data_IF_539469177379
#
_entry.id   IF_539469177379
#
_cell.length_a   1.000
_cell.length_b   1.000
_cell.length_c   1.000
_cell.angle_alpha   90.00
_cell.angle_beta   90.00
_cell.angle_gamma   90.00
#
_symmetry.space_group_name_H-M   'P 1'
#
loop_
_entity.id
_entity.type
_entity.pdbx_description
1 polymer ?
#
# COMPACT_ATOMS: atom_id res chain seq x y z
N UNK A 1 19.51 16.70 11.12
CA UNK A 1 19.37 15.93 10.44
C UNK A 1 20.53 14.55 10.15
N UNK A 2 20.54 13.40 9.83
CA UNK A 2 21.04 12.45 9.96
C UNK A 2 21.97 12.29 8.97
N UNK A 3 23.72 12.13 9.55
CA UNK A 3 24.57 11.72 8.86
C UNK A 3 24.70 10.41 7.84
N UNK A 4 23.79 9.49 8.35
CA UNK A 4 23.83 7.81 7.72
C UNK A 4 22.65 7.26 8.30
N UNK A 5 21.94 6.73 7.08
CA UNK A 5 20.54 6.07 7.50
C UNK A 5 20.55 4.31 6.59
N UNK A 6 20.10 3.35 7.56
CA UNK A 6 20.06 2.27 6.56
C UNK A 6 18.60 1.89 5.84
N UNK A 7 18.46 1.27 5.23
CA UNK A 7 17.31 0.80 4.49
C UNK A 7 17.22 -0.47 4.11
N UNK A 8 15.98 -0.92 5.44
CA UNK A 8 15.77 -2.29 5.38
C UNK A 8 14.73 -2.41 4.72
N UNK A 9 15.11 -2.26 3.13
CA UNK A 9 14.34 -3.13 2.44
C UNK A 9 14.79 -3.31 0.99
N UNK A 10 13.94 -3.75 -0.12
CA UNK A 10 15.26 -4.09 -1.78
C UNK A 10 14.30 -3.39 -2.62
N UNK A 11 14.72 -3.37 -3.74
CA UNK A 11 13.72 -3.39 -5.19
C UNK A 11 13.97 -1.90 -5.05
N UNK A 12 12.95 -1.47 -6.07
CA UNK A 12 12.18 -0.20 -6.37
C UNK A 12 12.41 1.08 -4.93
N UNK A 13 11.94 0.55 -3.93
CA UNK A 13 11.67 1.59 -2.90
C UNK A 13 13.08 1.48 -2.35
N UNK A 14 14.15 0.67 -1.83
CA UNK A 14 15.09 1.09 -1.55
C UNK A 14 15.70 2.20 -2.42
N UNK A 15 15.67 1.61 -3.78
CA UNK A 15 16.22 2.98 -4.70
C UNK A 15 15.73 4.32 -4.66
N UNK A 16 14.36 4.01 -4.74
CA UNK A 16 13.58 5.47 -4.29
C UNK A 16 14.04 6.08 -2.33
N UNK A 17 14.37 5.50 -1.88
CA UNK A 17 14.83 5.98 -0.22
C UNK A 17 16.34 6.47 -0.78
N UNK A 18 16.83 5.90 -0.90
CA UNK A 18 18.41 6.29 -1.47
C UNK A 18 18.53 7.32 -2.17
N UNK A 19 17.60 7.21 -2.94
CA UNK A 19 17.98 8.47 -3.70
C UNK A 19 17.50 9.55 -2.93
N UNK A 20 16.40 9.69 -2.21
CA UNK A 20 15.81 10.79 -1.04
C UNK A 20 16.62 11.08 -0.44
N UNK A 21 17.37 10.12 0.39
CA UNK A 21 18.73 10.02 1.04
C UNK A 21 19.93 11.06 0.82
N UNK A 22 20.20 10.94 -0.47
CA UNK A 22 21.44 11.44 -1.44
C UNK A 22 21.16 12.81 -1.59
N UNK A 23 19.67 13.46 -2.23
CA UNK A 23 19.18 14.67 -2.05
C UNK A 23 18.97 14.81 -0.92
N UNK A 24 19.21 15.02 0.22
CA UNK A 24 19.40 15.14 1.48
C UNK A 24 20.65 15.39 2.10
N UNK A 25 21.43 15.22 1.09
CA UNK A 25 23.13 14.98 2.02
C UNK A 25 23.27 13.54 3.18
N UNK A 26 22.85 12.86 2.83
CA UNK A 26 22.87 11.44 4.16
C UNK A 26 23.41 10.70 3.44
N UNK A 27 24.47 9.80 3.84
CA UNK A 27 24.87 8.40 3.30
C UNK A 27 24.13 7.36 3.40
N UNK A 28 24.20 6.61 3.02
CA UNK A 28 23.04 5.51 2.81
C UNK A 28 23.87 4.07 3.13
N UNK A 29 22.96 3.03 4.05
CA UNK A 29 23.44 1.42 4.03
C UNK A 29 22.37 0.67 3.33
N UNK A 30 22.65 -0.17 2.52
CA UNK A 30 21.38 -1.15 1.82
C UNK A 30 21.89 -2.18 2.24
N UNK A 31 20.63 -3.11 3.25
CA UNK A 31 20.63 -4.38 3.62
C UNK A 31 20.74 -5.23 2.16
N UNK A 32 20.82 -6.69 1.58
CA UNK A 32 20.59 -7.35 0.84
C UNK A 32 21.08 -8.78 1.19
N UNK A 33 19.72 -9.78 0.59
CA UNK A 33 20.24 -11.29 0.68
C UNK A 33 21.15 -11.44 0.13
N UNK A 34 21.98 -12.77 0.21
CA UNK A 34 21.93 -13.29 -0.89
C UNK A 34 21.89 -13.13 -2.59
N UNK A 35 19.97 -13.40 -2.62
CA UNK A 35 20.23 -13.28 -4.11
C UNK A 35 20.30 -11.94 -4.52
N UNK A 36 20.62 -11.02 -3.64
CA UNK A 36 20.22 -9.48 -4.32
C UNK A 36 21.49 -8.49 -4.24
N UNK A 37 22.55 -9.45 -4.33
CA UNK A 37 24.60 -9.46 -4.11
C UNK A 37 24.78 -8.82 -5.18
N UNK A 38 23.84 -8.55 -6.46
CA UNK A 38 23.60 -7.31 -7.80
C UNK A 38 22.38 -6.93 -8.07
N UNK A 39 21.68 -6.50 -6.74
CA UNK A 39 20.41 -5.97 -6.96
C UNK A 39 21.39 -4.20 -7.23
N UNK A 40 19.97 -3.47 -7.91
CA UNK A 40 20.46 -1.73 -8.23
C UNK A 40 20.45 -0.94 -6.65
N UNK A 41 19.87 -1.42 -5.82
CA UNK A 41 20.26 -0.69 -4.44
C UNK A 41 21.17 -1.25 -3.77
N UNK A 42 22.06 -2.14 -4.08
CA UNK A 42 23.28 -2.23 -3.48
C UNK A 42 24.30 -1.91 -4.17
N UNK A 43 24.28 -1.33 -5.07
CA UNK A 43 25.13 -0.97 -6.36
C UNK A 43 25.16 1.31 -6.07
N UNK A 44 23.83 1.40 -5.78
CA UNK A 44 23.52 2.87 -5.39
C UNK A 44 23.83 3.18 -3.85
N UNK A 45 23.81 2.64 -3.04
CA UNK A 45 23.98 2.82 -1.41
C UNK A 45 25.25 3.04 -1.45
N UNK A 46 26.05 4.00 -0.48
CA UNK A 46 27.36 3.84 0.00
C UNK A 46 27.92 2.97 0.49
N UNK A 47 27.40 2.28 1.39
CA UNK A 47 27.44 0.56 1.80
C UNK A 47 26.53 0.02 1.51
N UNK A 48 27.27 -1.59 1.29
CA UNK A 48 26.32 -2.59 1.41
C UNK A 48 26.08 -3.82 2.26
N UNK A 49 25.31 -4.32 2.89
CA UNK A 49 25.68 -5.45 4.07
C UNK A 49 24.89 -7.12 3.72
N UNK A 50 25.29 -7.98 3.93
CA UNK A 50 24.02 -9.00 3.44
C UNK A 50 23.98 -9.71 4.64
N UNK A 51 22.54 -9.44 4.95
CA UNK A 51 22.32 -9.97 5.69
C UNK A 51 21.42 -11.29 6.01
N UNK A 52 21.72 -11.95 5.08
CA UNK A 52 21.21 -13.42 4.72
C UNK A 52 21.73 -14.52 3.52
N UNK A 53 20.41 -15.21 3.76
CA UNK A 53 20.24 -15.91 2.14
C UNK A 53 18.84 -15.21 1.57
N UNK A 54 18.76 -16.46 0.82
CA UNK A 54 17.66 -15.26 -0.50
C UNK A 54 16.23 -15.53 0.36
N UNK A 55 15.82 -16.29 1.31
CA UNK A 55 14.24 -16.40 1.82
C UNK A 55 14.54 -15.09 3.29
N UNK A 56 13.23 -14.62 2.34
CA UNK A 56 13.01 -13.67 3.73
C UNK A 56 13.37 -13.47 5.07
N UNK A 57 12.53 -14.67 5.63
CA UNK A 57 12.67 -15.19 6.98
C UNK A 57 13.91 -15.09 7.84
N UNK A 58 14.93 -15.61 6.35
CA UNK A 58 16.32 -15.49 7.20
C UNK A 58 17.34 -14.32 6.77
N UNK A 59 16.38 -13.13 6.24
CA UNK A 59 16.96 -11.92 5.99
C UNK A 59 16.62 -10.63 6.04
N UNK A 60 15.42 -10.13 4.92
CA UNK A 60 14.81 -9.14 5.43
C UNK A 60 13.59 -9.09 6.00
N UNK A 61 13.41 -10.18 6.90
CA UNK A 61 12.27 -10.41 8.51
C UNK A 61 13.55 -10.45 9.45
N UNK A 62 14.29 -10.94 9.17
CA UNK A 62 15.37 -11.11 10.19
C UNK A 62 15.81 -9.68 11.06
N UNK A 63 14.92 -9.48 12.35
CA UNK A 63 15.24 -8.18 13.21
C UNK A 63 17.08 -8.17 13.45
N UNK A 64 17.35 -9.52 13.97
CA UNK A 64 18.31 -8.94 14.61
C UNK A 64 19.85 -8.78 13.69
N UNK A 65 19.31 -9.70 12.37
CA UNK A 65 20.37 -9.31 11.18
C UNK A 65 20.64 -8.00 10.47
N UNK A 66 19.14 -7.39 10.58
CA UNK A 66 19.16 -5.94 10.60
C UNK A 66 19.68 -4.73 11.12
N UNK A 67 19.45 -4.66 12.42
CA UNK A 67 19.86 -4.08 13.48
C UNK A 67 21.30 -4.26 13.48
N UNK A 68 21.76 -5.72 13.83
CA UNK A 68 23.28 -5.40 13.93
C UNK A 68 23.96 -4.82 12.36
N UNK A 69 23.78 -4.92 11.60
CA UNK A 69 24.12 -4.33 10.20
C UNK A 69 23.90 -2.94 10.39
N UNK A 70 23.13 -2.58 11.04
CA UNK A 70 22.67 -0.98 11.20
C UNK A 70 23.85 -0.37 12.72
N UNK A 71 24.05 -1.41 13.54
CA UNK A 71 24.90 -0.82 14.48
C UNK A 71 26.26 -1.10 14.22
N UNK A 72 26.71 -1.41 13.11
CA UNK A 72 27.71 -2.26 12.78
C UNK A 72 28.59 -1.11 11.62
N UNK A 73 27.89 -0.60 11.09
CA UNK A 73 27.51 0.67 9.92
C UNK A 73 27.56 1.79 10.52
N UNK A 74 27.44 2.10 12.22
CA UNK A 74 26.53 3.25 12.88
C UNK A 74 25.53 3.90 12.18
N UNK A 75 24.75 3.42 11.72
CA UNK A 75 23.26 4.44 10.96
C UNK A 75 22.73 5.23 12.38
N UNK A 76 22.45 6.19 11.77
CA UNK A 76 21.60 6.71 13.15
C UNK A 76 20.23 6.44 13.18
N UNK A 77 19.49 6.36 11.57
CA UNK A 77 17.87 5.56 11.85
C UNK A 77 18.02 4.78 10.75
N UNK A 78 16.70 4.20 10.45
CA UNK A 78 16.42 3.04 9.57
C UNK A 78 15.20 3.12 8.75
N UNK A 79 15.22 2.99 7.75
CA UNK A 79 14.10 3.16 6.86
C UNK A 79 13.66 1.91 6.06
N UNK A 80 12.32 1.32 7.05
CA UNK A 80 11.83 0.17 6.29
C UNK A 80 10.99 0.31 4.89
N UNK A 81 10.69 1.36 4.41
CA UNK A 81 9.78 1.27 3.16
C UNK A 81 8.49 0.52 2.88
N UNK A 82 8.44 -0.05 2.35
CA UNK A 82 6.87 -0.52 2.78
C UNK A 82 7.06 -2.62 2.84
N UNK A 83 6.24 -3.01 3.28
CA UNK A 83 6.18 -4.39 3.55
C UNK A 83 7.69 -4.97 4.33
N UNK A 84 7.97 -6.06 4.25
CA UNK A 84 8.73 -6.81 5.44
C UNK A 84 8.70 -6.90 6.93
N UNK A 85 9.52 -5.58 7.30
CA UNK A 85 9.03 -4.97 8.68
C UNK A 85 8.97 -3.59 9.16
N UNK A 86 8.21 -3.14 7.86
CA UNK A 86 7.61 -1.37 7.56
C UNK A 86 6.36 -1.52 8.81
N UNK A 87 5.83 -2.55 9.06
CA UNK A 87 4.36 -2.56 10.40
C UNK A 87 4.74 -3.61 11.58
N UNK A 88 5.78 -3.77 12.03
CA UNK A 88 6.35 -4.37 12.68
C UNK A 88 7.02 -3.69 14.07
N UNK A 89 5.85 -3.74 14.76
CA UNK A 89 5.87 -3.02 16.12
C UNK A 89 7.46 -3.12 17.03
N UNK A 90 7.59 -4.63 17.03
CA UNK A 90 8.74 -5.03 17.63
C UNK A 90 9.98 -4.71 17.39
N UNK A 91 10.07 -4.70 15.83
CA UNK A 91 10.96 -4.12 14.97
C UNK A 91 11.81 -2.54 15.45
N UNK A 92 10.12 -1.77 15.36
CA UNK A 92 10.19 -0.33 15.59
C UNK A 92 10.85 -0.13 17.14
N UNK A 93 10.55 -0.79 18.13
CA UNK A 93 10.36 -0.74 19.70
C UNK A 93 12.40 -1.10 20.12
N UNK A 94 12.94 -2.26 19.25
CA UNK A 94 14.12 -3.20 19.24
C UNK A 94 14.97 -1.55 18.66
N UNK A 95 14.82 -0.91 17.59
CA UNK A 95 15.31 0.19 16.96
C UNK A 95 15.77 1.38 18.29
N UNK A 96 14.49 1.54 18.74
CA UNK A 96 14.40 3.13 19.94
C UNK A 96 15.39 1.97 21.37
N UNK A 97 14.99 0.95 21.63
CA UNK A 97 16.13 0.10 22.57
C UNK A 97 17.87 0.46 21.83
N UNK A 98 17.79 0.36 21.05
CA UNK A 98 19.31 0.36 20.74
C UNK A 98 19.66 1.55 20.05
N UNK A 99 19.15 2.54 20.35
CA UNK A 99 19.34 4.06 20.23
C UNK A 99 19.41 4.56 18.88
N UNK A 100 18.71 3.83 17.76
CA UNK A 100 18.42 4.07 16.40
C UNK A 100 17.53 4.55 16.00
N UNK A 101 16.73 5.45 15.42
CA UNK A 101 15.98 6.24 14.97
C UNK A 101 15.07 5.63 13.87
N UNK A 102 13.57 4.52 14.05
CA UNK A 102 12.88 4.29 13.25
C UNK A 102 12.72 5.12 12.67
N UNK A 103 12.12 4.96 11.03
CA UNK A 103 11.51 6.39 10.49
C UNK A 103 10.15 5.65 10.12
N UNK A 104 9.00 5.80 10.83
CA UNK A 104 7.89 5.43 10.91
C UNK A 104 7.57 5.89 11.61
N UNK A 105 6.06 5.52 12.28
CA UNK A 105 5.55 5.41 13.48
C UNK A 105 5.97 4.73 14.53
N UNK A 106 5.02 5.00 15.79
CA UNK A 106 6.00 4.22 16.60
C UNK A 106 5.23 2.97 16.77
N UNK A 107 5.81 1.68 17.79
CA UNK A 107 5.38 0.47 17.86
C UNK A 107 4.26 0.36 18.30
N UNK A 108 4.42 1.22 19.26
CA UNK A 108 2.72 1.73 20.07
C UNK A 108 1.51 1.99 18.86
N UNK A 109 1.83 2.62 17.86
CA UNK A 109 0.43 3.00 16.97
C UNK A 109 0.46 1.64 16.10
N UNK A 110 1.60 1.12 15.72
CA UNK A 110 1.50 0.17 14.69
C UNK A 110 0.42 -0.88 15.64
N UNK A 111 0.90 -1.45 16.69
CA UNK A 111 0.21 -2.67 17.53
C UNK A 111 -1.66 -2.20 17.83
N UNK A 112 -1.95 -0.16 18.50
CA UNK A 112 -3.36 -0.32 17.81
C UNK A 112 -3.82 0.20 16.79
N UNK A 113 -3.27 0.04 15.39
CA UNK A 113 -3.90 0.32 14.63
C UNK A 113 -3.82 -0.66 13.46
N UNK A 114 -3.21 -2.09 14.18
CA UNK A 114 -3.24 -3.07 13.19
C UNK A 114 -4.33 -4.30 13.82
N UNK A 115 -4.60 -3.99 15.17
CA UNK A 115 -5.63 -4.68 15.97
C UNK A 115 -6.87 -4.18 15.02
N UNK A 116 -7.59 -4.70 14.70
CA UNK A 116 -8.68 -4.47 13.56
C UNK A 116 -10.00 -3.95 14.45
N UNK A 117 -9.90 -4.73 15.93
CA UNK A 117 -11.31 -4.09 16.95
C UNK A 117 -10.87 -2.57 17.50
N UNK A 118 -9.48 -2.80 17.80
CA UNK A 118 -8.86 -1.38 18.77
C UNK A 118 -8.88 -0.27 17.72
N UNK A 119 -8.89 -0.39 16.70
CA UNK A 119 -8.07 0.49 15.09
C UNK A 119 -10.22 1.34 14.85
N UNK A 120 -11.01 0.05 14.94
CA UNK A 120 -12.49 0.59 14.78
C UNK A 120 -12.79 1.08 16.07
N UNK A 121 -12.51 0.73 16.95
CA UNK A 121 -13.24 1.24 18.46
C UNK A 121 -12.39 2.69 18.64
N UNK A 122 -11.14 2.99 17.80
CA UNK A 122 -10.50 4.06 18.43
C UNK A 122 -11.35 5.46 17.40
N UNK A 123 -11.61 4.81 16.01
CA UNK A 123 -11.97 5.79 14.53
C UNK A 123 -13.62 5.69 15.19
N UNK A 124 -14.46 5.03 15.80
CA UNK A 124 -15.23 5.66 16.47
C UNK A 124 -15.39 6.67 17.32
N UNK A 125 -14.86 6.79 18.25
CA UNK A 125 -14.37 7.45 19.27
C UNK A 125 -13.86 9.14 18.67
N UNK A 126 -12.94 9.24 17.37
CA UNK A 126 -12.63 10.45 16.38
C UNK A 126 -13.12 10.59 15.46
N UNK A 127 -14.87 10.19 15.85
CA UNK A 127 -15.91 10.46 14.82
C UNK A 127 -15.35 10.19 13.03
N UNK A 128 -15.00 9.09 12.94
CA UNK A 128 -14.82 8.91 11.87
C UNK A 128 -15.63 7.54 11.44
N UNK A 129 -15.97 7.77 10.39
CA UNK A 129 -17.19 7.15 9.32
C UNK A 129 -16.50 5.69 9.64
N UNK A 130 -17.21 4.40 10.27
CA UNK A 130 -16.68 2.85 10.00
C UNK A 130 -18.01 2.24 9.82
N UNK A 131 -17.70 1.31 8.54
CA UNK A 131 -18.19 0.12 7.82
C UNK A 131 -19.37 -0.80 9.44
N UNK A 132 -21.09 -0.52 8.84
CA UNK A 132 -21.70 -0.85 9.69
C UNK A 132 -21.12 -2.06 10.09
N UNK A 133 -21.44 -2.92 11.09
CA UNK A 133 -20.90 -4.09 11.63
C UNK A 133 -20.91 -4.56 12.97
N UNK A 134 -20.27 -5.42 13.84
CA UNK A 134 -20.60 -5.54 15.13
C UNK A 134 -20.25 -5.25 15.94
N UNK A 135 -20.44 -4.82 17.01
CA UNK A 135 -19.80 -4.13 18.22
C UNK A 135 -18.52 -4.62 18.95
N UNK A 136 -18.19 -5.71 18.18
CA UNK A 136 -16.74 -6.32 18.62
C UNK A 136 -16.88 -8.01 18.43
N UNK A 137 -15.85 -8.45 18.60
CA UNK A 137 -16.48 -10.25 18.16
C UNK A 137 -17.67 -10.93 18.42
N UNK A 138 -17.64 -11.94 17.40
CA UNK A 138 -18.83 -12.85 17.30
C UNK A 138 -19.12 -13.93 18.02
N UNK A 139 -19.38 -14.67 18.54
CA UNK A 139 -18.60 -16.15 19.47
C UNK A 139 -19.39 -16.93 18.37
N UNK A 140 -20.86 -17.39 18.89
CA UNK A 140 -21.83 -17.93 17.94
C UNK A 140 -22.29 -17.26 16.95
N UNK A 141 -23.29 -18.15 16.35
CA UNK A 141 -24.21 -18.24 15.27
C UNK A 141 -25.45 -17.42 15.65
N UNK A 142 -26.29 -17.53 16.41
CA UNK A 142 -27.48 -16.53 17.09
C UNK A 142 -27.01 -15.13 17.09
N UNK A 143 -25.48 -15.17 18.03
CA UNK A 143 -25.11 -13.45 17.46
C UNK A 143 -25.40 -12.86 16.57
N UNK A 144 -24.18 -13.79 15.65
CA UNK A 144 -24.45 -13.51 14.16
C UNK A 144 -25.46 -12.87 13.50
N UNK A 145 -26.48 -13.66 13.63
CA UNK A 145 -28.23 -13.40 13.00
C UNK A 145 -28.45 -11.86 13.48
N UNK A 146 -28.74 -11.76 14.71
CA UNK A 146 -28.91 -10.93 15.31
C UNK A 146 -28.49 -9.60 15.44
N UNK A 147 -27.17 -9.37 15.36
CA UNK A 147 -25.97 -8.57 13.81
C UNK A 147 -26.34 -8.48 12.55
N UNK A 148 -26.41 -9.63 11.94
CA UNK A 148 -26.72 -9.35 10.52
C UNK A 148 -28.44 -9.07 10.03
N UNK A 149 -28.88 -9.19 11.25
CA UNK A 149 -30.31 -8.08 10.85
C UNK A 149 -30.30 -7.05 11.11
N UNK A 150 -29.77 -6.57 12.15
CA UNK A 150 -29.13 -5.18 12.26
C UNK A 150 -28.93 -4.49 11.50
N UNK A 151 -27.77 -4.71 11.16
CA UNK A 151 -27.03 -4.14 9.94
C UNK A 151 -27.30 -4.15 8.73
N UNK A 152 -28.32 -5.16 8.44
CA UNK A 152 -28.67 -5.32 6.67
C UNK A 152 -27.72 -6.78 5.87
N UNK A 153 -28.51 -7.18 5.45
CA UNK A 153 -27.92 -8.11 3.94
C UNK A 153 -27.46 -7.45 2.99
N UNK A 154 -26.39 -7.96 1.92
CA UNK A 154 -25.49 -8.69 2.79
C UNK A 154 -24.27 -8.40 3.62
N UNK A 155 -23.81 -9.28 4.47
CA UNK A 155 -23.08 -9.30 5.34
C UNK A 155 -21.48 -9.90 4.67
N UNK A 156 -20.23 -9.40 5.41
CA UNK A 156 -19.30 -10.02 5.59
C UNK A 156 -18.76 -10.40 6.71
N UNK A 157 -18.84 -12.23 6.93
CA UNK A 157 -18.11 -12.83 8.04
C UNK A 157 -16.25 -12.70 7.85
N UNK A 158 -15.66 -11.91 8.67
CA UNK A 158 -14.31 -12.10 8.87
C UNK A 158 -13.81 -12.40 10.23
N UNK A 159 -12.60 -13.32 10.39
CA UNK A 159 -11.64 -13.88 11.37
C UNK A 159 -11.90 -12.91 12.03
N UNK A 160 -11.47 -12.75 13.28
CA UNK A 160 -10.85 -11.85 14.32
C UNK A 160 -9.46 -11.32 14.35
N UNK A 161 -9.28 -13.25 14.30
CA UNK A 161 -7.87 -13.29 14.11
C UNK A 161 -7.33 -13.77 12.99
N UNK A 162 -6.59 -12.62 12.13
CA UNK A 162 -6.14 -13.11 11.05
C UNK A 162 -6.36 -12.21 9.49
N UNK A 163 -4.79 -12.40 8.65
CA UNK A 163 -5.36 -11.55 7.44
C UNK A 163 -5.02 -12.21 6.00
N UNK A 164 -4.89 -11.53 5.58
CA UNK A 164 -4.97 -12.20 3.89
C UNK A 164 -6.27 -12.60 3.75
N UNK A 165 -7.17 -12.46 3.63
CA UNK A 165 -8.57 -12.99 3.08
C UNK A 165 -8.67 -14.45 3.91
N UNK A 166 -8.02 -14.73 4.27
CA UNK A 166 -8.74 -16.24 5.21
C UNK A 166 -9.46 -16.24 5.86
N UNK A 167 -10.86 -16.97 6.17
CA UNK A 167 -11.70 -16.90 6.92
C UNK A 167 -12.77 -15.85 6.48
N UNK A 168 -12.44 -15.23 5.51
CA UNK A 168 -13.73 -14.36 4.92
C UNK A 168 -14.85 -14.50 4.38
N UNK A 169 -16.09 -14.63 4.37
CA UNK A 169 -17.31 -15.43 3.89
C UNK A 169 -18.14 -13.89 3.33
N UNK A 170 -18.62 -13.92 2.45
CA UNK A 170 -20.40 -13.09 1.89
C UNK A 170 -21.37 -13.55 2.03
N UNK A 171 -22.36 -13.34 3.35
CA UNK A 171 -23.30 -14.02 2.83
C UNK A 171 -24.82 -13.05 2.33
N UNK A 172 -24.86 -13.64 1.65
CA UNK A 172 -26.62 -12.97 0.75
C UNK A 172 -27.86 -12.74 1.82
N UNK A 173 -27.91 -14.36 2.32
CA UNK A 173 -29.27 -13.83 2.73
C UNK A 173 -29.72 -14.76 4.17
N UNK A 174 -30.13 -14.73 5.23
CA UNK A 174 -30.56 -14.85 6.35
C UNK A 174 -30.17 -16.51 6.57
N UNK A 175 -31.15 -16.94 5.81
CA UNK A 175 -30.73 -18.45 5.74
C UNK A 175 -29.45 -19.25 5.65
N UNK A 176 -28.24 -18.68 4.71
CA UNK A 176 -27.04 -19.32 4.83
C UNK A 176 -26.21 -18.72 5.79
N UNK A 177 -26.55 -17.58 6.86
CA UNK A 177 -25.37 -17.50 7.79
C UNK A 177 -25.38 -18.41 9.13
N UNK A 178 -25.84 -19.08 9.04
CA UNK A 178 -25.39 -19.86 10.62
C UNK A 178 -24.66 -21.02 9.88
N UNK A 179 -24.73 -21.65 8.64
CA UNK A 179 -23.57 -22.46 7.98
C UNK A 179 -22.16 -21.72 7.57
N UNK A 180 -22.13 -21.40 7.11
CA UNK A 180 -21.19 -20.06 6.68
C UNK A 180 -20.57 -19.53 7.70
N UNK A 181 -20.94 -19.41 8.69
CA UNK A 181 -20.65 -18.92 10.16
C UNK A 181 -19.95 -20.14 10.83
N UNK A 182 -20.14 -20.98 10.62
CA UNK A 182 -19.45 -22.35 11.82
C UNK A 182 -18.54 -22.92 10.52
N UNK A 183 -18.33 -22.73 9.56
CA UNK A 183 -17.64 -23.31 8.92
C UNK A 183 -16.34 -21.99 8.71
N UNK A 184 -16.57 -20.71 8.61
CA UNK A 184 -15.74 -19.48 8.88
C UNK A 184 -14.90 -19.83 10.23
N UNK A 185 -15.72 -19.89 11.49
CA UNK A 185 -15.52 -20.08 12.99
C UNK A 185 -14.46 -21.23 12.79
N UNK A 186 -14.70 -22.06 11.88
CA UNK A 186 -13.92 -23.48 12.06
C UNK A 186 -12.94 -23.12 11.57
N UNK A 187 -12.84 -22.61 10.26
CA UNK A 187 -11.35 -22.28 9.41
C UNK A 187 -10.62 -21.45 9.87
N UNK A 188 -11.18 -20.58 11.01
CA UNK A 188 -10.28 -19.63 12.22
C UNK A 188 -9.47 -19.97 13.17
N UNK A 189 -10.12 -20.86 13.53
CA UNK A 189 -10.06 -21.56 14.86
C UNK A 189 -8.86 -22.51 14.80
N UNK A 190 -8.93 -22.82 13.16
CA UNK A 190 -8.12 -24.34 12.54
C UNK A 190 -6.10 -23.32 12.38
N UNK A 191 -6.77 -21.95 11.64
CA UNK A 191 -5.31 -21.57 11.26
C UNK A 191 -4.85 -20.90 11.74
N UNK A 192 -5.93 -19.76 13.28
CA UNK A 192 -5.39 -18.76 14.41
C UNK A 192 -5.55 -19.08 15.45
N UNK A 193 -6.00 -20.43 16.00
CA UNK A 193 -6.25 -20.94 17.42
C UNK A 193 -7.97 -19.91 18.02
N UNK A 194 -8.13 -18.88 17.26
CA UNK A 194 -9.45 -18.23 17.76
C UNK A 194 -10.53 -18.66 16.45
N UNK A 195 -11.51 -18.62 17.22
CA UNK A 195 -12.65 -19.29 16.00
C UNK A 195 -13.99 -18.52 16.14
N UNK A 196 -13.52 -16.56 17.07
CA UNK A 196 -14.42 -15.68 17.42
C UNK A 196 -14.08 -14.53 15.73
N UNK A 197 -15.49 -14.07 15.34
CA UNK A 197 -16.08 -13.63 14.08
C UNK A 197 -16.07 -12.47 13.84
N UNK A 198 -16.08 -11.69 13.35
CA UNK A 198 -16.52 -10.05 12.91
C UNK A 198 -17.30 -10.23 12.01
N UNK A 199 -18.40 -8.88 12.06
CA UNK A 199 -19.61 -8.84 11.07
C UNK A 199 -19.64 -7.40 10.70
N UNK A 200 -19.62 -7.08 9.06
CA UNK A 200 -19.64 -6.28 8.68
C UNK A 200 -20.63 -6.15 7.09
N UNK A 201 -21.61 -5.07 7.31
CA UNK A 201 -22.10 -4.58 6.18
C UNK A 201 -21.78 -4.74 4.66
N UNK A 202 -21.67 -5.63 3.63
CA UNK A 202 -21.16 -5.89 2.34
C UNK A 202 -21.54 -4.18 1.98
N UNK A 203 -20.40 -3.69 1.20
CA UNK A 203 -20.46 -2.19 0.59
C UNK A 203 -20.34 -2.50 -0.66
N UNK A 204 -21.58 -1.93 -1.85
CA UNK A 204 -21.19 -2.67 -3.51
C UNK A 204 -22.18 -1.93 -3.80
N UNK A 205 -22.36 -1.06 -4.81
CA UNK A 205 -20.89 -0.79 -5.84
C UNK A 205 -20.27 0.04 -4.82
N UNK A 206 -18.48 -0.11 -4.31
CA UNK A 206 -17.92 0.37 -3.67
C UNK A 206 -16.25 0.85 -4.71
N UNK A 207 -16.05 2.30 -4.09
CA UNK A 207 -14.56 2.64 -4.26
C UNK A 207 -13.24 2.32 -3.15
N UNK A 208 -12.59 2.15 -3.48
CA UNK A 208 -11.49 1.69 -2.45
C UNK A 208 -10.58 3.30 -2.55
N UNK A 209 -11.21 4.44 -1.61
CA UNK A 209 -10.32 5.42 -1.71
C UNK A 209 -9.46 5.47 -0.42
N UNK A 210 -8.06 6.23 -0.90
CA UNK A 210 -7.43 6.36 0.44
C UNK A 210 -6.78 7.83 0.64
N UNK A 211 -6.18 7.93 1.71
CA UNK A 211 -6.21 9.31 2.10
C UNK A 211 -4.16 9.40 2.80
N UNK A 212 -3.51 9.90 1.83
CA UNK A 212 -1.92 10.12 2.44
C UNK A 212 -2.33 11.32 3.50
N UNK A 213 -1.79 10.48 4.83
CA UNK A 213 -1.35 11.46 5.32
C UNK A 213 0.31 11.79 5.91
N UNK A 214 0.64 12.88 6.76
CA UNK A 214 1.66 13.20 7.21
C UNK A 214 1.89 13.74 9.04
N UNK A 215 1.93 13.63 9.35
CA UNK A 215 2.23 13.67 10.89
C UNK A 215 3.93 14.00 11.39
N UNK A 216 3.94 15.09 12.07
CA UNK A 216 4.93 15.37 12.72
C UNK A 216 5.26 15.36 14.28
N UNK A 217 6.22 15.13 14.82
CA UNK A 217 6.51 14.85 16.62
C UNK A 217 6.02 16.23 17.29
N UNK A 218 5.59 17.17 16.32
CA UNK A 218 4.92 18.82 17.30
C UNK A 218 3.57 18.80 17.29
N UNK A 219 2.87 17.44 16.85
CA UNK A 219 1.53 17.60 17.18
C UNK A 219 0.85 17.60 15.91
N UNK A 220 1.51 18.51 14.54
CA UNK A 220 0.93 18.76 13.16
C UNK A 220 0.38 17.55 12.70
N UNK A 221 -0.92 17.59 11.93
CA UNK A 221 -1.26 16.26 10.85
C UNK A 221 -1.40 17.40 9.89
N UNK A 222 -1.35 16.63 8.55
CA UNK A 222 -1.94 17.16 7.44
C UNK A 222 -2.18 15.84 6.47
N UNK A 223 -3.40 16.13 5.72
CA UNK A 223 -3.00 15.05 4.00
C UNK A 223 -2.93 15.87 3.25
N UNK A 224 -2.11 15.06 2.73
CA UNK A 224 -2.17 15.52 0.84
C UNK A 224 -2.85 15.01 -0.14
N UNK A 225 -4.41 14.64 0.19
CA UNK A 225 -5.32 14.09 -0.60
C UNK A 225 -5.47 12.58 -1.39
N UNK A 226 -6.52 12.43 -1.55
CA UNK A 226 -7.11 10.88 -1.93
C UNK A 226 -6.58 10.76 -3.21
N UNK A 227 -6.16 9.30 -3.14
CA UNK A 227 -5.81 8.26 -4.10
C UNK A 227 -7.12 7.31 -4.34
N UNK A 228 -7.39 6.76 -5.65
CA UNK A 228 -8.32 5.57 -6.04
C UNK A 228 -7.41 4.75 -6.31
N UNK A 229 -7.71 3.61 -5.65
CA UNK A 229 -7.40 2.31 -5.55
C UNK A 229 -8.08 1.05 -6.25
N UNK A 230 -9.04 1.87 -6.72
CA UNK A 230 -10.24 0.34 -6.83
C UNK A 230 -9.86 -0.32 -7.95
N UNK A 231 -8.64 -0.55 -8.51
CA UNK A 231 -8.72 -1.44 -9.79
C UNK A 231 -7.41 -2.62 -9.06
N UNK A 232 -8.05 -3.38 -8.87
CA UNK A 232 -7.78 -4.32 -7.94
C UNK A 232 -7.94 -6.13 -8.86
N UNK A 233 -6.97 -6.98 -8.44
CA UNK A 233 -6.96 -8.21 -8.48
C UNK A 233 -6.67 -8.61 -7.11
N UNK A 234 -7.63 -9.83 -6.21
CA UNK A 234 -7.37 -10.11 -5.45
C UNK A 234 -6.97 -9.85 -4.49
N UNK A 235 -7.81 -8.60 -3.94
CA UNK A 235 -7.54 -7.62 -3.40
C UNK A 235 -6.01 -6.76 -3.25
N UNK A 236 -5.40 -6.88 -4.21
CA UNK A 236 -3.93 -6.42 -4.90
C UNK A 236 -4.57 -5.63 -5.95
N UNK A 237 -3.77 -3.97 -5.14
CA UNK A 237 -3.83 -2.83 -6.47
C UNK A 237 -2.87 -3.02 -7.96
N UNK A 238 -3.66 -2.54 -8.62
CA UNK A 238 -2.92 -2.92 -10.28
C UNK A 238 -2.67 -1.61 -10.92
N UNK A 239 -3.73 -0.60 -10.60
CA UNK A 239 -3.60 0.78 -11.45
C UNK A 239 -4.28 1.52 -9.90
N UNK A 240 -3.36 2.85 -9.79
CA UNK A 240 -3.83 3.84 -8.96
C UNK A 240 -3.77 5.12 -9.58
N UNK A 241 -4.70 6.16 -9.17
CA UNK A 241 -5.03 7.22 -9.62
C UNK A 241 -5.39 8.69 -8.57
N UNK A 242 -4.70 9.57 -9.30
CA UNK A 242 -4.78 11.13 -7.81
C UNK A 242 -5.18 11.98 -8.90
N UNK A 243 -6.10 12.97 -8.29
CA UNK A 243 -7.43 12.49 -7.56
C UNK A 243 -8.41 11.61 -7.89
N UNK A 244 -9.19 11.00 -6.88
CA UNK A 244 -10.05 10.52 -7.57
C UNK A 244 -11.27 11.24 -8.64
N UNK A 245 -11.53 10.51 -9.26
CA UNK A 245 -12.78 11.01 -10.04
C UNK A 245 -14.05 11.29 -9.89
N UNK A 246 -14.07 10.34 -8.53
CA UNK A 246 -15.48 9.81 -7.56
C UNK A 246 -16.05 10.74 -6.71
N UNK A 247 -14.97 11.38 -6.19
CA UNK A 247 -14.08 12.41 -5.54
C UNK A 247 -14.49 13.93 -5.57
N UNK A 248 -15.42 14.36 -5.36
CA UNK A 248 -16.16 15.75 -5.78
C UNK A 248 -15.43 16.84 -4.31
N UNK A 249 -15.08 17.98 -4.52
CA UNK A 249 -14.64 18.78 -3.73
C UNK A 249 -15.27 18.96 -2.52
N UNK A 250 -16.15 18.71 -2.63
CA UNK A 250 -16.76 18.77 -0.81
C UNK A 250 -16.41 17.68 0.06
N UNK A 251 -16.62 16.23 -0.70
CA UNK A 251 -16.29 14.70 -0.06
C UNK A 251 -15.36 14.47 -0.27
N UNK A 252 -13.91 15.32 -0.78
CA UNK A 252 -12.64 15.83 -0.51
C UNK A 252 -12.39 16.24 0.72
N UNK A 253 -12.67 16.91 1.01
CA UNK A 253 -12.42 17.74 2.22
C UNK A 253 -13.19 17.14 3.54
N UNK A 254 -14.35 16.43 3.02
CA UNK A 254 -14.77 15.54 4.40
C UNK A 254 -13.98 14.56 4.33
N UNK A 255 -13.88 13.53 3.56
CA UNK A 255 -12.70 12.85 3.75
C UNK A 255 -11.58 12.65 4.15
N UNK A 256 -10.79 13.71 3.74
CA UNK A 256 -9.51 14.68 4.16
C UNK A 256 -9.50 14.66 5.83
N UNK A 257 -10.46 15.80 5.81
CA UNK A 257 -11.14 15.93 7.32
C UNK A 257 -10.99 14.43 8.61
N UNK A 258 -11.81 13.47 7.83
CA UNK A 258 -11.64 12.46 8.71
C UNK A 258 -10.44 11.99 8.58
N UNK A 259 -9.75 11.71 7.71
CA UNK A 259 -8.12 11.19 7.86
C UNK A 259 -7.54 11.87 9.07
N UNK A 260 -7.39 12.95 9.11
CA UNK A 260 -7.00 13.57 9.99
C UNK A 260 -7.16 13.57 11.51
N UNK A 261 -8.48 13.56 11.68
CA UNK A 261 -8.46 13.10 12.70
C UNK A 261 -8.39 11.56 13.52
N UNK A 262 -8.71 11.00 12.20
CA UNK A 262 -8.09 9.35 12.81
C UNK A 262 -6.54 9.40 13.22
N UNK A 263 -5.97 10.04 12.40
CA UNK A 263 -4.62 10.22 12.24
C UNK A 263 -4.34 10.84 14.25
N UNK A 264 -4.89 11.50 13.98
CA UNK A 264 -4.57 12.44 15.69
C UNK A 264 -4.99 11.96 16.81
N UNK A 265 -6.40 11.21 16.52
CA UNK A 265 -6.35 10.54 18.11
C UNK A 265 -5.83 9.56 17.97
N UNK A 266 -4.48 8.56 17.12
CA UNK A 266 -3.57 8.01 17.91
C UNK A 266 -2.47 8.72 17.59
N UNK A 267 -2.28 10.10 17.83
CA UNK A 267 -1.10 10.66 18.16
C UNK A 267 0.28 9.72 16.83
N UNK A 268 -0.57 9.91 16.07
CA UNK A 268 0.26 9.69 14.50
C UNK A 268 1.89 10.26 13.96
N UNK A 269 2.79 9.92 14.22
CA UNK A 269 3.57 10.35 13.41
C UNK A 269 4.54 9.79 12.07
N UNK A 270 4.68 10.64 11.25
CA UNK A 270 5.67 9.93 9.71
C UNK A 270 4.48 10.04 9.36
N UNK A 271 4.76 9.45 8.18
CA UNK A 271 4.16 9.08 7.00
C UNK A 271 2.67 8.24 6.97
N UNK A 272 1.78 7.94 6.48
CA UNK A 272 0.71 7.14 6.88
C UNK A 272 -0.51 7.13 5.82
N UNK A 273 -1.56 6.18 5.66
CA UNK A 273 -2.45 6.00 4.77
C UNK A 273 -3.80 5.67 5.70
N UNK A 274 -5.10 6.48 5.46
CA UNK A 274 -6.06 6.05 5.74
C UNK A 274 -7.17 5.17 4.59
N UNK A 275 -6.88 4.44 4.63
CA UNK A 275 -7.81 3.54 3.65
C UNK A 275 -9.32 3.76 4.37
N UNK A 276 -10.24 3.88 2.98
CA UNK A 276 -11.75 4.33 2.92
C UNK A 276 -12.61 3.89 2.20
N UNK A 277 -13.72 2.54 1.99
CA UNK A 277 -14.91 2.43 1.45
C UNK A 277 -15.67 3.63 0.79
N UNK A 278 -15.79 3.87 -0.38
CA UNK A 278 -16.75 4.66 -0.87
C UNK A 278 -17.94 4.01 -0.98
N UNK A 279 -18.89 4.39 -0.59
CA UNK A 279 -20.15 3.73 -1.17
C UNK A 279 -20.72 4.27 -2.35
N UNK A 280 -20.70 4.33 -3.67
CA UNK A 280 -21.23 5.15 -4.66
C UNK A 280 -22.75 5.34 -4.52
N UNK A 281 -23.25 4.27 -4.36
CA UNK A 281 -25.19 4.74 -4.22
C UNK A 281 -25.24 6.00 -2.86
N UNK A 282 -24.74 5.83 -2.33
CA UNK A 282 -25.15 6.40 -1.14
C UNK A 282 -24.09 7.71 -1.21
N UNK A 283 -23.08 7.94 -1.33
CA UNK A 283 -22.11 8.26 -1.61
C UNK A 283 -21.28 9.19 0.24
N UNK A 284 -21.41 7.76 0.51
CA UNK A 284 -21.10 7.93 2.01
C UNK A 284 -19.65 6.66 2.00
N UNK A 285 -18.74 7.37 2.65
CA UNK A 285 -17.60 7.15 3.44
C UNK A 285 -17.10 6.23 4.63
N UNK A 286 -16.36 5.06 4.55
CA UNK A 286 -16.14 4.11 5.94
C UNK A 286 -14.48 3.94 5.66
N UNK A 287 -13.83 3.91 7.02
CA UNK A 287 -12.55 3.30 7.17
C UNK A 287 -12.81 2.44 7.46
N UNK A 288 -11.76 1.70 6.62
CA UNK A 288 -11.14 0.33 6.72
C UNK A 288 -10.41 -0.38 7.21
N UNK A 289 -8.68 0.60 7.24
CA UNK A 289 -7.91 0.12 7.65
C UNK A 289 -6.77 1.57 7.82
N UNK A 290 -5.81 1.19 8.53
CA UNK A 290 -4.90 2.60 8.21
C UNK A 290 -2.99 1.69 8.07
N UNK A 291 -2.83 1.99 7.18
CA UNK A 291 -1.72 1.39 6.45
C UNK A 291 -0.38 2.13 7.02
N UNK A 292 0.56 1.83 8.60
CA UNK A 292 1.51 2.53 9.42
C UNK A 292 2.70 2.82 8.31
N UNK A 293 2.80 3.55 7.48
CA UNK A 293 4.11 3.18 6.24
C UNK A 293 3.54 4.58 5.31
N UNK A 294 5.24 4.13 4.43
CA UNK A 294 4.46 4.71 3.11
C UNK A 294 3.97 3.27 2.21
N UNK A 295 3.36 3.61 1.25
CA UNK A 295 2.66 2.96 0.14
C UNK A 295 3.20 2.74 -0.82
N UNK A 296 2.55 1.83 -2.08
CA UNK A 296 3.88 1.65 -3.02
C UNK A 296 3.24 3.02 -3.94
N UNK A 297 1.98 3.15 -3.65
CA UNK A 297 1.78 4.55 -4.90
C UNK A 297 1.61 5.57 -4.11
N UNK A 298 2.39 6.04 -3.45
CA UNK A 298 2.41 7.28 -2.88
C UNK A 298 3.01 7.91 -3.95
N UNK A 299 3.66 7.95 -5.16
CA UNK A 299 4.14 8.75 -6.67
C UNK A 299 3.01 9.59 -7.02
N UNK A 300 1.56 8.64 -7.32
CA UNK A 300 0.53 9.70 -7.57
C UNK A 300 0.42 10.47 -6.25
N UNK A 301 0.53 10.96 -5.15
CA UNK A 301 -0.04 11.90 -4.60
C UNK A 301 1.55 12.93 -4.84
N UNK A 302 2.73 12.41 -4.69
CA UNK A 302 3.74 13.32 -4.68
C UNK A 302 3.88 14.39 -6.10
N UNK A 303 3.15 13.41 -7.16
CA UNK A 303 2.94 14.15 -8.28
C UNK A 303 1.59 15.53 -8.19
N UNK A 304 0.63 15.08 -7.68
CA UNK A 304 -0.56 16.24 -7.89
C UNK A 304 -0.53 17.43 -6.74
N UNK A 305 0.76 16.74 -5.26
CA UNK A 305 0.58 17.81 -4.19
C UNK A 305 1.88 18.30 -4.35
N UNK A 306 2.94 17.51 -5.17
CA UNK A 306 4.18 18.49 -5.48
C UNK A 306 5.01 18.20 -3.80
N UNK A 307 4.69 17.54 -2.79
CA UNK A 307 5.13 17.03 -1.89
C UNK A 307 5.89 16.02 -2.18
N UNK A 308 7.49 16.24 -2.09
CA UNK A 308 8.23 14.36 -1.84
C UNK A 308 8.19 13.79 -0.11
N UNK A 309 7.35 12.90 -0.41
CA UNK A 309 6.56 12.10 1.10
C UNK A 309 8.29 11.61 1.81
N UNK A 310 9.18 10.43 0.90
CA UNK A 310 9.82 10.47 1.75
C UNK A 310 11.26 10.65 2.28
N UNK A 311 11.39 12.42 1.70
CA UNK A 311 12.18 12.97 1.88
C UNK A 311 11.26 13.53 3.24
N UNK A 312 9.88 14.20 3.41
CA UNK A 312 9.27 14.53 4.72
C UNK A 312 9.36 12.97 5.94
N UNK A 313 9.02 11.92 5.41
CA UNK A 313 9.49 10.28 6.45
C UNK A 313 11.19 10.65 7.05
N UNK A 314 11.95 11.31 6.20
CA UNK A 314 13.21 11.44 6.94
C UNK A 314 13.58 12.72 7.66
N UNK A 315 13.00 14.08 6.94
CA UNK A 315 13.05 14.82 8.22
C UNK A 315 11.89 15.23 9.29
N UNK A 316 10.78 14.91 9.19
CA UNK A 316 9.94 14.28 10.86
C UNK A 316 10.99 13.60 11.67
N UNK A 317 11.32 12.19 10.94
CA UNK A 317 12.19 10.95 11.63
C UNK A 317 13.57 12.01 12.81
N UNK A 318 13.97 12.62 11.94
CA UNK A 318 15.15 14.25 12.14
C UNK A 318 14.77 14.85 13.35
N UNK A 319 13.74 14.97 13.74
CA UNK A 319 12.72 16.22 14.53
C UNK A 319 12.07 17.63 14.21
N UNK A 320 12.15 16.87 12.81
CA UNK A 320 11.82 18.51 11.68
C UNK A 320 10.81 18.86 11.69
N UNK A 321 9.35 19.87 11.86
CA UNK A 321 8.42 20.07 11.69
C UNK A 321 7.80 19.87 10.14
N UNK A 322 6.70 19.77 9.45
CA UNK A 322 6.54 19.80 8.27
C UNK A 322 7.04 20.67 7.90
N UNK A 323 7.20 20.46 6.69
CA UNK A 323 7.86 21.21 5.68
C UNK A 323 6.99 22.03 4.64
N UNK A 324 5.58 21.98 5.23
CA UNK A 324 4.27 22.60 4.14
C UNK A 324 3.08 22.91 5.27
N UNK A 325 2.14 23.27 5.15
CA UNK A 325 0.92 23.41 6.03
C UNK A 325 -0.04 22.97 5.37
N UNK A 326 -1.07 22.25 6.10
CA UNK A 326 -2.71 22.37 5.22
C UNK A 326 -2.72 22.83 4.36
N UNK A 327 -2.89 24.17 4.40
CA UNK A 327 -3.19 25.42 3.61
C UNK A 327 -2.40 25.83 2.38
N UNK A 328 -1.30 25.20 1.98
CA UNK A 328 -0.67 24.99 1.08
C UNK A 328 -0.66 23.83 0.39
N UNK A 329 -1.55 22.44 0.33
CA UNK A 329 -1.50 21.41 -0.72
C UNK A 329 -2.36 22.40 -1.34
N UNK A 330 -2.12 21.51 -2.66
CA UNK A 330 -2.83 22.44 -3.71
C UNK A 330 -3.05 20.88 -4.63
N UNK A 331 -3.67 20.24 -5.05
CA UNK A 331 -3.74 19.29 -5.83
C UNK A 331 -3.84 20.15 -7.80
N UNK A 332 -2.97 19.56 -8.23
CA UNK A 332 -2.77 19.94 -9.56
C UNK A 332 -2.75 18.86 -10.20
N UNK A 333 -3.53 19.10 -11.67
CA UNK A 333 -3.58 17.78 -12.24
C UNK A 333 -4.22 16.55 -12.29
N UNK A 334 -3.83 15.54 -12.98
CA UNK A 334 -4.20 14.29 -12.53
C UNK A 334 -2.84 13.53 -12.67
N UNK A 335 -2.36 12.32 -12.04
CA UNK A 335 -1.36 11.44 -11.95
C UNK A 335 -1.95 9.93 -12.03
N UNK A 336 -1.73 9.13 -12.63
CA UNK A 336 -1.97 7.44 -12.89
C UNK A 336 -0.44 6.47 -12.45
N UNK A 337 -0.59 5.41 -11.68
CA UNK A 337 0.57 4.65 -11.72
C UNK A 337 -0.09 3.23 -11.93
N UNK A 338 0.74 2.60 -12.68
CA UNK A 338 0.75 1.28 -13.74
C UNK A 338 1.50 0.07 -12.98
N UNK A 339 1.29 -0.50 -11.89
CA UNK A 339 2.64 -1.44 -11.57
C UNK A 339 2.58 -2.75 -13.04
N UNK A 340 4.21 -2.61 -12.77
CA UNK A 340 4.38 -3.41 -13.95
C UNK A 340 5.41 -4.66 -12.72
N UNK A 341 4.87 -5.91 -13.05
CA UNK A 341 5.23 -7.47 -12.28
C UNK A 341 5.82 -8.13 -13.34
N UNK A 342 6.80 -8.45 -12.87
CA UNK A 342 7.24 -10.67 -13.67
C UNK A 342 6.53 -11.38 -13.62
N UNK A 343 5.34 -11.14 -14.15
CA UNK A 343 4.04 -12.02 -14.00
C UNK A 343 3.59 -12.60 -15.85
N UNK A 344 2.51 -13.79 -15.53
CA UNK A 344 2.38 -13.91 -16.93
C UNK A 344 0.44 -14.08 -16.70
N UNK A 345 0.06 -12.98 -17.09
CA UNK A 345 -1.37 -12.36 -17.38
C UNK A 345 -2.42 -13.67 -17.76
N UNK A 346 -1.54 -14.13 -19.00
CA UNK A 346 -2.68 -15.50 -19.43
C UNK A 346 -2.53 -16.98 -18.81
N UNK A 347 -1.70 -16.79 -17.65
CA UNK A 347 -1.43 -17.93 -16.77
C UNK A 347 -1.95 -17.78 -15.20
N UNK A 348 -2.82 -17.10 -15.08
CA UNK A 348 -3.55 -16.12 -14.05
C UNK A 348 -2.07 -15.93 -12.85
N UNK A 349 -1.51 -14.95 -13.79
CA UNK A 349 -0.50 -13.87 -13.35
C UNK A 349 0.73 -14.93 -12.33
N UNK A 350 0.92 -15.82 -13.17
CA UNK A 350 1.74 -16.70 -12.46
C UNK A 350 3.83 -16.31 -12.30
N UNK A 351 4.13 -16.10 -11.34
CA UNK A 351 5.24 -15.20 -11.09
C UNK A 351 6.09 -15.98 -12.45
N UNK A 352 6.85 -14.81 -13.28
CA UNK A 352 7.87 -15.20 -13.95
C UNK A 352 9.64 -14.62 -13.71
N UNK A 353 10.24 -15.22 -12.92
CA UNK A 353 11.59 -14.60 -12.29
C UNK A 353 12.33 -15.52 -13.24
N UNK A 354 13.21 -14.58 -13.64
CA UNK A 354 14.52 -14.64 -14.76
C UNK A 354 15.28 -14.00 -15.11
N UNK A 355 16.50 -13.87 -16.16
CA UNK A 355 17.18 -12.82 -16.69
C UNK A 355 16.74 -11.86 -17.48
N UNK A 356 16.76 -10.01 -16.86
CA UNK A 356 16.28 -9.53 -18.18
C UNK A 356 16.96 -9.38 -19.13
N UNK A 357 16.78 -9.70 -20.61
CA UNK A 357 18.00 -9.83 -21.73
C UNK A 357 17.74 -8.00 -22.59
N UNK A 358 16.61 -7.77 -22.99
CA UNK A 358 16.92 -6.80 -22.64
C UNK A 358 15.26 -5.47 -22.19
N UNK A 359 15.80 -4.41 -21.83
CA UNK A 359 15.25 -3.23 -21.13
C UNK A 359 14.99 -1.97 -21.94
N UNK A 360 13.96 -1.54 -22.11
CA UNK A 360 13.71 -0.33 -22.50
C UNK A 360 12.72 0.25 -20.94
N UNK A 361 13.48 1.13 -20.47
CA UNK A 361 11.91 2.07 -19.54
C UNK A 361 11.80 3.02 -20.21
N UNK A 362 10.78 3.87 -20.51
CA UNK A 362 10.12 4.87 -21.23
C UNK A 362 10.43 5.71 -20.55
N UNK A 363 10.97 6.81 -20.89
CA UNK A 363 12.08 8.04 -20.47
C UNK A 363 11.21 9.36 -21.41
N UNK A 364 11.75 10.68 -20.84
CA UNK A 364 11.19 11.69 -21.70
C UNK A 364 10.00 12.35 -21.76
N UNK A 365 9.61 13.73 -21.86
CA UNK A 365 8.58 14.35 -21.50
C UNK A 365 7.66 14.96 -20.28
N UNK A 366 7.28 15.58 -20.38
CA UNK A 366 6.60 16.13 -19.39
C UNK A 366 5.76 15.36 -18.19
N UNK A 367 6.35 14.82 -17.07
CA UNK A 367 4.93 14.45 -16.55
C UNK A 367 5.02 12.94 -16.35
N UNK A 368 6.53 12.14 -16.73
CA UNK A 368 6.57 10.57 -16.48
C UNK A 368 7.68 10.38 -15.68
N UNK A 369 7.48 9.37 -14.90
CA UNK A 369 8.31 8.80 -14.05
C UNK A 369 8.34 7.56 -13.86
N UNK A 370 9.87 6.97 -13.67
CA UNK A 370 9.74 5.09 -13.49
C UNK A 370 10.81 5.09 -12.35
N UNK A 371 10.02 3.92 -11.43
CA UNK A 371 10.74 4.32 -10.30
C UNK A 371 11.12 2.51 -10.47
N UNK A 372 12.09 2.39 -10.07
CA UNK A 372 12.40 0.48 -10.60
C UNK A 372 14.05 0.34 -10.64
N UNK A 373 14.00 -0.78 -9.77
CA UNK A 373 15.48 -1.66 -9.70
C UNK A 373 15.84 -2.36 -10.48
N UNK A 374 15.11 -2.68 -11.69
CA UNK A 374 15.90 -3.76 -12.94
C UNK A 374 16.86 -2.75 -13.83
N UNK A 375 17.95 -4.00 -14.30
CA UNK A 375 18.35 -2.99 -15.25
C UNK A 375 18.71 -4.65 -16.15
N UNK A 376 19.28 -4.16 -17.48
CA UNK A 376 19.60 -5.25 -18.26
C UNK A 376 20.71 -6.32 -18.08
N UNK A 377 20.32 -7.60 -17.85
CA UNK A 377 21.32 -8.30 -17.27
C UNK A 377 20.98 -8.76 -15.94
N UNK A 378 20.36 -8.04 -15.58
CA UNK A 378 20.03 -8.64 -13.80
C UNK A 378 18.65 -9.90 -13.80
N UNK A 379 18.78 -10.60 -12.93
CA UNK A 379 18.35 -11.98 -12.97
C UNK A 379 17.41 -11.37 -11.20
N UNK A 380 15.68 -11.76 -11.57
CA UNK A 380 14.68 -11.53 -10.65
C UNK A 380 14.96 -12.85 -9.79
N UNK A 381 15.21 -12.61 -8.74
CA UNK A 381 15.37 -13.73 -7.96
C UNK A 381 13.39 -13.99 -7.59
N UNK A 382 13.15 -15.98 -7.28
CA UNK A 382 12.04 -16.05 -7.06
C UNK A 382 11.56 -15.86 -5.54
N UNK A 383 12.43 -15.20 -4.61
CA UNK A 383 11.83 -15.26 -3.52
C UNK A 383 10.98 -14.85 -2.85
N UNK A 384 10.96 -13.26 -3.89
CA UNK A 384 9.96 -11.83 -3.39
C UNK A 384 8.71 -11.36 -4.02
N UNK A 385 8.26 -10.87 -4.06
CA UNK A 385 7.31 -9.88 -4.37
C UNK A 385 7.58 -9.81 -6.20
N UNK A 386 7.11 -10.05 -7.05
CA UNK A 386 7.10 -10.20 -8.36
C UNK A 386 6.85 -8.23 -9.60
N UNK A 387 6.94 -7.51 -8.62
CA UNK A 387 6.91 -6.37 -9.38
C UNK A 387 8.37 -5.77 -9.30
N UNK A 388 8.38 -5.31 -10.69
CA UNK A 388 9.86 -4.74 -11.09
C UNK A 388 9.89 -3.08 -11.31
N UNK A 389 8.82 -2.81 -11.82
CA UNK A 389 8.70 -1.47 -11.84
C UNK A 389 7.44 -0.66 -11.41
N UNK A 390 7.23 0.97 -11.27
CA UNK A 390 6.40 1.40 -11.17
C UNK A 390 6.59 2.28 -12.28
N UNK A 391 5.32 2.47 -13.48
CA UNK A 391 5.38 3.79 -14.22
C UNK A 391 4.15 4.74 -13.51
N UNK A 392 4.69 6.05 -13.71
CA UNK A 392 3.65 6.94 -12.92
C UNK A 392 4.03 8.20 -13.93
N UNK A 393 2.32 8.42 -14.36
CA UNK A 393 2.09 9.86 -14.88
C UNK A 393 1.80 10.46 -14.70
N UNK A 394 1.71 12.33 -14.84
CA UNK A 394 1.13 13.03 -14.84
C UNK A 394 0.60 14.53 -15.75
N UNK A 395 -0.56 14.59 -16.36
CA UNK A 395 -1.30 15.26 -16.71
C UNK A 395 -2.24 16.68 -16.14
N UNK A 396 -2.17 17.67 -16.93
CA UNK A 396 -3.00 18.69 -16.77
C UNK A 396 -4.52 17.72 -16.39
N UNK A 397 -5.32 17.03 -16.74
CA UNK A 397 -6.29 16.65 -16.17
C UNK A 397 -6.20 14.82 -16.90
N UNK A 398 -7.04 14.04 -16.40
CA UNK A 398 -7.04 12.19 -16.27
C UNK A 398 -6.90 12.02 -17.59
N UNK A 399 -7.45 12.82 -18.78
CA UNK A 399 -7.53 12.51 -19.99
C UNK A 399 -5.87 12.58 -20.45
N UNK A 400 -5.24 13.55 -20.45
CA UNK A 400 -3.79 14.17 -20.51
C UNK A 400 -3.09 13.30 -19.96
N UNK A 401 -3.19 12.38 -18.69
CA UNK A 401 -2.77 11.02 -17.74
C UNK A 401 -2.98 10.28 -18.43
N UNK A 402 -3.98 9.43 -19.10
CA UNK A 402 -4.62 8.38 -19.49
C UNK A 402 -3.43 7.96 -20.86
N UNK A 403 -3.27 9.14 -21.41
CA UNK A 403 -2.66 9.40 -22.96
C UNK A 403 -1.01 9.23 -22.58
N UNK A 404 -0.49 9.53 -21.72
CA UNK A 404 0.80 9.82 -21.33
C UNK A 404 1.23 8.24 -20.90
N UNK A 405 0.13 7.57 -19.86
CA UNK A 405 0.26 6.18 -19.95
C UNK A 405 0.22 5.48 -20.97
N UNK A 406 -1.14 5.22 -21.61
CA UNK A 406 -0.90 4.19 -23.07
C UNK A 406 0.48 4.90 -23.96
N UNK A 407 0.90 5.79 -24.02
CA UNK A 407 2.64 5.78 -24.48
C UNK A 407 3.70 5.38 -24.02
N UNK A 408 4.07 5.48 -22.46
CA UNK A 408 4.21 4.64 -21.64
C UNK A 408 4.33 3.32 -21.65
N UNK A 409 3.31 2.90 -22.09
CA UNK A 409 3.57 1.07 -21.43
C UNK A 409 3.92 0.95 -22.72
N UNK A 410 2.96 1.18 -24.15
CA UNK A 410 4.03 1.22 -25.32
C UNK A 410 5.02 0.87 -25.89
N UNK A 411 5.79 2.23 -25.08
CA UNK A 411 7.06 1.95 -25.31
C UNK A 411 7.98 1.44 -24.11
N UNK A 412 7.39 0.81 -23.03
CA UNK A 412 7.93 -0.43 -22.34
C UNK A 412 8.64 -1.38 -22.87
N UNK A 413 9.79 -1.47 -23.01
CA UNK A 413 10.19 -3.21 -23.49
C UNK A 413 10.89 -4.05 -22.60
N UNK A 414 10.07 -5.23 -22.22
CA UNK A 414 11.36 -6.47 -21.31
C UNK A 414 11.19 -7.81 -21.68
N UNK A 415 12.25 -8.05 -22.19
CA UNK A 415 12.79 -9.35 -22.65
C UNK A 415 13.15 -10.21 -21.54
N UNK A 416 13.28 -11.96 -21.50
CA UNK A 416 13.72 -12.64 -20.60
C UNK A 416 12.92 -13.32 -20.09
N UNK A 417 11.56 -12.35 -19.84
CA UNK A 417 11.06 -12.77 -18.54
C UNK A 417 9.18 -12.19 -19.49
N UNK A 418 8.02 -12.77 -18.87
CA UNK A 418 7.07 -12.65 -18.94
C UNK A 418 6.56 -11.35 -17.73
N UNK A 419 6.02 -10.25 -18.30
CA UNK A 419 4.91 -9.14 -17.85
C UNK A 419 4.02 -9.10 -17.86
N UNK A 420 3.16 -7.95 -17.29
CA UNK A 420 1.82 -7.58 -16.93
C UNK A 420 1.73 -6.47 -17.77
N UNK A 421 2.84 -6.12 -18.72
CA UNK A 421 2.73 -4.51 -19.36
C UNK A 421 1.64 -4.52 -20.51
N UNK A 422 1.41 -5.57 -20.86
CA UNK A 422 0.59 -5.60 -22.51
C UNK A 422 -0.89 -5.67 -21.55
N UNK A 423 -1.10 -6.27 -20.46
CA UNK A 423 -2.57 -6.16 -19.68
C UNK A 423 -2.67 -5.10 -19.05
N UNK A 424 -1.86 -4.40 -18.53
CA UNK A 424 -1.68 -2.51 -18.60
C UNK A 424 -2.08 -1.87 -19.27
N UNK A 425 -1.93 -2.08 -20.54
CA UNK A 425 -2.11 -1.52 -21.56
C UNK A 425 -3.46 -1.63 -22.19
N UNK A 426 -3.76 -2.75 -22.12
CA UNK A 426 -5.53 -3.40 -22.51
C UNK A 426 -6.50 -2.67 -21.34
N UNK A 427 -5.76 -2.60 -20.26
CA UNK A 427 -5.99 -2.02 -18.41
C UNK A 427 -7.08 -0.90 -19.16
N UNK A 428 -5.78 0.03 -19.45
CA UNK A 428 -6.13 1.35 -19.67
C UNK A 428 -6.39 1.95 -20.92
N UNK A 429 -6.52 1.19 -21.47
CA UNK A 429 -7.14 1.53 -22.70
C UNK A 429 -8.99 1.19 -22.78
N UNK A 430 -9.46 0.65 -21.47
CA UNK A 430 -10.23 -0.04 -21.87
C UNK A 430 -11.73 1.48 -21.56
N UNK A 431 -12.63 0.88 -22.30
CA UNK A 431 -13.92 2.09 -22.11
C UNK A 431 -14.38 2.11 -21.11
N UNK A 432 -14.46 1.58 -19.85
CA UNK A 432 -15.34 1.67 -18.42
C UNK A 432 -13.45 2.57 -17.58
N UNK A 433 -12.62 2.47 -17.87
CA UNK A 433 -11.48 2.76 -17.14
C UNK A 433 -11.37 4.04 -17.80
N UNK A 434 -11.33 4.50 -18.98
CA UNK A 434 -11.24 5.49 -19.79
C UNK A 434 -12.13 6.73 -19.11
N UNK A 435 -13.59 6.17 -19.45
CA UNK A 435 -14.48 6.79 -18.28
C UNK A 435 -15.20 6.92 -17.34
N UNK A 436 -14.29 6.15 -16.72
CA UNK A 436 -14.04 6.06 -15.13
C UNK A 436 -15.27 5.38 -14.07
N UNK A 437 -15.50 4.48 -15.12
CA UNK A 437 -16.82 4.23 -14.73
C UNK A 437 -16.39 2.19 -14.32
N UNK A 438 -15.93 2.48 -12.98
CA UNK A 438 -15.52 1.31 -12.24
C UNK A 438 -15.67 0.96 -11.23
N UNK A 439 -15.95 -0.07 -10.22
CA UNK A 439 -15.70 -0.07 -8.78
C UNK A 439 -14.50 -1.41 -8.42
N UNK A 440 -14.17 -1.47 -7.01
CA UNK A 440 -13.68 -2.68 -6.88
C UNK A 440 -13.67 -3.67 -7.05
N UNK A 441 -14.79 -4.34 -7.67
CA UNK A 441 -15.14 -5.68 -8.98
C UNK A 441 -15.03 -5.90 -9.94
N UNK A 442 -14.54 -4.02 -10.76
CA UNK A 442 -14.34 -4.67 -12.10
C UNK A 442 -13.53 -5.08 -12.32
N UNK A 443 -12.36 -5.04 -12.04
CA UNK A 443 -11.12 -5.44 -12.58
C UNK A 443 -11.48 -7.63 -12.77
N UNK A 444 -11.66 -7.92 -11.31
CA UNK A 444 -12.18 -9.42 -11.54
C UNK A 444 -13.64 -9.63 -12.17
N UNK A 445 -14.63 -9.39 -11.98
CA UNK A 445 -16.13 -9.54 -12.49
C UNK A 445 -16.12 -9.07 -14.07
N UNK A 446 -15.56 -8.05 -14.67
CA UNK A 446 -15.50 -7.70 -15.54
C UNK A 446 -14.58 -7.54 -16.59
N UNK A 447 -13.39 -7.25 -16.60
CA UNK A 447 -12.13 -7.00 -17.41
C UNK A 447 -11.51 -7.87 -17.51
N UNK A 448 -10.87 -8.94 -16.59
CA UNK A 448 -10.64 -10.06 -16.51
C UNK A 448 -10.85 -11.04 -17.35
N UNK A 449 -12.30 -11.19 -17.22
CA UNK A 449 -12.86 -12.75 -17.69
C UNK A 449 -12.48 -12.16 -19.53
N UNK A 450 -13.17 -10.82 -19.60
CA UNK A 450 -12.66 -10.67 -21.72
C UNK A 450 -11.33 -10.68 -22.14
N UNK A 451 -10.57 -10.21 -21.04
CA UNK A 451 -9.12 -10.34 -21.45
C UNK A 451 -8.56 -11.82 -21.69
N UNK A 452 -9.03 -12.75 -21.08
CA UNK A 452 -8.50 -14.38 -21.17
C UNK A 452 -8.93 -14.87 -21.88
N UNK A 453 -10.47 -13.72 -22.66
CA UNK A 453 -11.20 -14.63 -23.91
C UNK A 453 -10.12 -14.55 -25.19
N UNK A 454 -9.75 -13.44 -25.23
CA UNK A 454 -9.20 -12.95 -26.53
C UNK A 454 -7.85 -13.49 -26.54
N UNK A 455 -6.81 -14.09 -25.49
CA UNK A 455 -5.46 -14.75 -25.40
C UNK A 455 -5.57 -16.10 -25.58
#
# INVERSE_FOLDING_TARGET
>A
MFRKILIANRGEIAVRIIRAARELGIATVAVYSTADKEALHTLLADEAVCIGPGKATESYLNINAVLSAAVLTEAEAIHPGFGFLSENSKFATMCEEVGIKFIGPSGHVMDMMGDKINARAQMIKAGVPVIPGSDGEVHNSEEALIVAEKIGYPVMLKASAGGGGKGIRKVEKPEDLVSAFETASSEAKANYGNGAMYIERVIYPARHIEVQILGDEHGHVIHLGERDCSLQRNNQKVLEESPSIAVGKTLRNEIGAAAVRAAESVGYENAGTIEFLLDEASGKFYFMEMNTRVQVEHPVTEFVSGVDIVKEQIRIAAGQPLSVKQEDIVLRGHAIECRINAENPVFNFAPSPGKITNLYLPSGGVGLRVDSAVYPGYTIPPYYDSMIAKIIVHGENRFDALMKMQRALYELEIEGVQTNADFQLDLISDRNVIAGDYDTSFLMETFLPKYQEKE
#
